data_IF_588106819641
#
_entry.id   IF_588106819641
#
_cell.length_a   1.000
_cell.length_b   1.000
_cell.length_c   1.000
_cell.angle_alpha   90.00
_cell.angle_beta   90.00
_cell.angle_gamma   90.00
#
_symmetry.space_group_name_H-M   'P 1'
#
loop_
_entity.id
_entity.type
_entity.pdbx_description
1 polymer ?
#
# COMPACT_ATOMS: atom_id res chain seq x y z
N UNK A 1 24.60 23.25 -74.29
CA UNK A 1 23.46 23.56 -74.92
C UNK A 1 23.05 21.95 -74.30
N UNK A 2 21.87 22.12 -73.36
CA UNK A 2 20.41 21.10 -72.89
C UNK A 2 20.77 19.47 -73.22
N UNK A 3 20.98 18.94 -72.43
CA UNK A 3 19.92 18.28 -71.36
C UNK A 3 19.83 16.73 -72.07
N UNK A 4 18.98 16.18 -70.85
CA UNK A 4 18.86 14.39 -70.88
C UNK A 4 19.80 13.07 -70.63
N UNK A 5 19.26 12.91 -69.63
CA UNK A 5 18.76 12.40 -68.28
C UNK A 5 18.60 10.38 -68.85
N UNK A 6 19.00 9.79 -67.86
CA UNK A 6 18.06 8.34 -67.91
C UNK A 6 18.18 8.21 -66.33
N UNK A 7 17.22 8.50 -65.44
CA UNK A 7 17.27 7.88 -63.63
C UNK A 7 16.88 6.54 -64.10
N UNK A 8 17.25 5.83 -63.19
CA UNK A 8 16.60 4.15 -62.66
C UNK A 8 16.94 4.81 -61.11
N UNK A 9 16.45 4.58 -59.62
CA UNK A 9 15.21 4.07 -60.05
C UNK A 9 15.20 3.19 -58.66
N UNK A 10 15.06 3.96 -57.30
CA UNK A 10 14.60 3.10 -55.82
C UNK A 10 14.01 4.12 -55.26
N UNK A 11 12.15 3.66 -54.93
CA UNK A 11 10.94 4.40 -54.34
C UNK A 11 11.72 3.42 -53.35
N UNK A 12 12.00 3.74 -52.07
CA UNK A 12 12.24 3.61 -50.62
C UNK A 12 10.99 3.76 -50.02
N UNK A 13 9.51 3.07 -50.02
CA UNK A 13 9.12 2.67 -49.05
C UNK A 13 9.37 3.37 -47.50
N UNK A 14 8.99 4.69 -46.79
CA UNK A 14 9.84 4.53 -45.42
C UNK A 14 7.97 4.43 -44.66
N UNK A 15 8.62 3.23 -43.53
CA UNK A 15 7.75 2.88 -42.98
C UNK A 15 7.62 3.36 -41.69
N UNK A 16 7.25 4.24 -41.33
CA UNK A 16 7.18 5.26 -40.13
C UNK A 16 6.45 4.21 -39.21
N UNK A 17 7.24 3.63 -38.49
CA UNK A 17 7.04 3.21 -37.22
C UNK A 17 7.09 3.98 -35.84
N UNK A 18 5.78 3.73 -35.17
CA UNK A 18 5.00 4.38 -34.29
C UNK A 18 5.88 3.63 -33.39
N UNK A 19 6.80 3.45 -33.09
CA UNK A 19 7.64 3.41 -31.45
C UNK A 19 7.09 3.83 -30.49
N UNK A 20 5.96 3.06 -29.97
CA UNK A 20 4.95 3.39 -28.85
C UNK A 20 6.38 3.54 -27.51
N UNK A 21 7.12 4.60 -27.19
CA UNK A 21 8.26 4.41 -26.25
C UNK A 21 7.70 3.67 -24.80
N UNK A 22 8.29 3.08 -24.68
CA UNK A 22 8.40 2.31 -23.27
C UNK A 22 10.01 2.57 -22.80
N UNK A 23 9.04 3.37 -21.57
CA UNK A 23 9.89 3.92 -20.81
C UNK A 23 10.86 2.70 -20.56
N UNK A 24 11.92 3.32 -20.66
CA UNK A 24 13.44 2.22 -19.71
C UNK A 24 12.87 1.58 -18.45
N UNK A 25 13.17 0.73 -17.48
CA UNK A 25 12.58 0.83 -16.41
C UNK A 25 13.52 1.26 -15.53
N UNK A 26 12.77 2.53 -14.89
CA UNK A 26 13.75 3.32 -13.40
C UNK A 26 14.41 2.53 -12.78
N UNK A 27 15.05 2.88 -12.27
CA UNK A 27 16.03 2.24 -10.84
C UNK A 27 14.80 2.25 -9.48
N UNK A 28 14.78 1.50 -8.90
CA UNK A 28 13.49 0.70 -8.34
C UNK A 28 13.19 2.08 -7.10
N UNK A 29 14.38 3.12 -6.70
CA UNK A 29 13.78 4.22 -6.18
C UNK A 29 13.41 5.46 -6.82
N UNK A 30 13.43 4.72 -8.28
CA UNK A 30 12.86 6.43 -9.43
C UNK A 30 11.05 5.44 -9.20
N UNK A 31 10.98 4.02 -9.27
CA UNK A 31 9.56 3.63 -9.49
C UNK A 31 8.55 4.05 -7.89
N UNK A 32 9.26 4.05 -6.35
CA UNK A 32 8.67 3.95 -5.25
C UNK A 32 8.38 6.34 -5.60
N UNK A 33 9.54 6.87 -5.97
CA UNK A 33 9.17 7.86 -6.04
C UNK A 33 8.57 8.91 -7.21
N UNK A 34 8.23 7.95 -7.87
CA UNK A 34 6.46 8.05 -9.07
C UNK A 34 6.19 7.82 -8.43
N UNK A 35 5.65 6.56 -7.58
CA UNK A 35 4.46 6.01 -6.70
C UNK A 35 4.10 7.68 -5.77
N UNK A 36 5.07 8.11 -4.91
CA UNK A 36 5.02 9.03 -4.35
C UNK A 36 4.46 9.91 -5.10
N UNK A 37 4.81 10.55 -5.75
CA UNK A 37 4.40 11.82 -6.33
C UNK A 37 2.97 11.11 -6.85
N UNK A 38 2.82 10.64 -8.05
CA UNK A 38 1.09 10.16 -8.18
C UNK A 38 0.45 10.31 -6.59
N UNK A 39 0.58 9.61 -5.96
CA UNK A 39 0.00 9.49 -4.22
C UNK A 39 0.08 10.74 -3.27
N UNK A 40 0.63 11.75 -4.35
CA UNK A 40 0.37 13.31 -3.29
C UNK A 40 -1.12 13.89 -3.65
N UNK A 41 -1.77 13.80 -2.80
CA UNK A 41 -2.78 14.56 -2.99
C UNK A 41 -2.98 15.64 -1.60
N UNK A 42 -1.97 16.46 -1.45
CA UNK A 42 -1.77 17.22 -0.12
C UNK A 42 -1.24 18.67 -1.00
N UNK A 43 -0.68 18.53 -2.37
CA UNK A 43 0.08 19.90 -3.05
C UNK A 43 -1.84 19.82 -4.17
N UNK A 44 -1.63 21.19 -4.39
CA UNK A 44 -2.61 21.83 -5.68
C UNK A 44 -4.57 21.45 -5.35
N UNK A 45 -4.93 21.76 -6.13
CA UNK A 45 -6.22 21.25 -6.06
C UNK A 45 -6.44 19.73 -6.01
N UNK A 46 -7.36 19.40 -5.32
CA UNK A 46 -7.76 17.98 -5.01
C UNK A 46 -9.22 17.45 -5.77
N UNK A 47 -9.02 16.91 -7.08
CA UNK A 47 -10.22 16.41 -7.54
C UNK A 47 -10.09 14.87 -7.33
N UNK A 48 -10.89 14.02 -6.19
CA UNK A 48 -11.67 13.06 -6.32
C UNK A 48 -11.65 12.13 -7.59
N UNK A 49 -12.22 12.34 -8.51
CA UNK A 49 -12.48 11.66 -9.65
C UNK A 49 -11.22 11.22 -10.28
N UNK A 50 -10.08 12.10 -10.91
CA UNK A 50 -9.17 11.69 -10.84
C UNK A 50 -7.72 11.57 -10.29
N UNK A 51 -7.82 11.81 -9.12
CA UNK A 51 -7.07 11.04 -8.06
C UNK A 51 -7.14 9.57 -8.23
N UNK A 52 -8.49 8.70 -8.56
CA UNK A 52 -8.24 7.28 -8.14
C UNK A 52 -7.35 6.87 -10.02
N UNK A 53 -7.07 7.66 -10.72
CA UNK A 53 -6.58 7.21 -11.49
C UNK A 53 -4.64 7.33 -11.20
N UNK A 54 -4.74 8.07 -10.45
CA UNK A 54 -3.36 8.39 -9.85
C UNK A 54 -3.16 7.67 -8.87
N UNK A 55 -3.93 7.07 -8.10
CA UNK A 55 -3.73 6.21 -6.86
C UNK A 55 -3.38 4.73 -7.81
N UNK A 56 -4.28 4.20 -8.62
CA UNK A 56 -3.88 3.22 -9.57
C UNK A 56 -2.71 3.25 -10.22
N UNK A 57 -2.16 4.59 -10.57
CA UNK A 57 -0.55 4.39 -10.93
C UNK A 57 0.15 4.52 -9.53
N UNK A 58 0.10 4.84 -8.84
CA UNK A 58 1.10 4.77 -7.60
C UNK A 58 1.02 3.22 -7.17
N UNK A 59 -0.24 2.89 -7.22
CA UNK A 59 -0.01 0.91 -6.79
C UNK A 59 0.77 0.60 -7.63
N UNK A 60 1.03 0.79 -9.51
CA UNK A 60 1.24 -0.23 -10.15
C UNK A 60 3.08 0.46 -10.21
N UNK A 61 3.67 1.81 -9.71
CA UNK A 61 4.45 1.78 -9.31
C UNK A 61 5.35 1.41 -8.55
N UNK A 62 4.96 1.41 -7.37
CA UNK A 62 5.40 0.22 -6.05
C UNK A 62 5.39 -0.50 -6.24
N UNK A 63 4.17 -1.43 -6.64
CA UNK A 63 4.42 -2.83 -7.13
C UNK A 63 5.57 -3.31 -8.06
N UNK A 64 5.88 -2.70 -8.99
CA UNK A 64 6.87 -2.37 -9.88
C UNK A 64 8.35 -2.56 -9.68
N UNK A 65 8.70 -1.60 -8.34
CA UNK A 65 9.33 -1.26 -8.21
C UNK A 65 10.07 -2.18 -6.72
N UNK A 66 8.84 -3.55 -6.25
CA UNK A 66 9.07 -4.36 -5.25
C UNK A 66 9.68 -5.44 -6.05
N UNK A 67 9.16 -5.58 -7.25
CA UNK A 67 9.64 -6.44 -8.25
C UNK A 67 11.51 -6.42 -8.83
N UNK A 68 11.87 -4.75 -8.77
CA UNK A 68 12.93 -4.62 -9.32
C UNK A 68 13.83 -4.42 -7.94
N UNK A 69 13.43 -4.81 -6.90
CA UNK A 69 14.91 -4.62 -5.74
C UNK A 69 15.58 -5.62 -5.37
N UNK A 70 16.50 -5.64 -5.18
CA UNK A 70 17.61 -6.50 -4.76
C UNK A 70 16.89 -6.70 -3.42
N UNK A 71 16.98 -8.30 -2.89
CA UNK A 71 16.60 -8.85 -1.67
C UNK A 71 17.14 -7.93 -0.59
N UNK A 72 18.06 -7.71 -0.68
CA UNK A 72 19.13 -6.97 0.64
C UNK A 72 18.27 -5.43 1.00
N UNK A 73 17.81 -4.91 0.05
CA UNK A 73 16.91 -3.09 0.39
C UNK A 73 15.84 -3.47 0.99
N UNK A 74 15.95 -3.87 2.54
CA UNK A 74 14.88 -3.98 3.06
C UNK A 74 14.16 -2.66 3.26
N UNK A 75 15.10 -1.60 3.52
CA UNK A 75 14.33 -0.39 3.77
C UNK A 75 13.61 0.69 2.49
N UNK A 76 13.74 0.41 1.80
CA UNK A 76 13.05 1.01 -0.01
C UNK A 76 11.76 -0.70 0.31
N UNK A 77 12.00 -1.60 -0.03
CA UNK A 77 11.18 -2.68 -0.16
C UNK A 77 9.35 -2.15 1.41
N UNK A 78 10.25 -1.83 2.48
CA UNK A 78 9.25 -1.92 3.81
C UNK A 78 8.52 -0.64 3.50
N UNK A 79 9.33 0.51 2.89
CA UNK A 79 8.63 1.87 2.24
C UNK A 79 7.68 1.63 1.11
N UNK A 80 8.30 0.35 -0.08
CA UNK A 80 7.24 0.41 -0.76
C UNK A 80 5.63 -0.38 -0.58
N UNK A 81 5.24 -1.59 0.72
CA UNK A 81 4.86 -2.32 1.14
C UNK A 81 3.79 -1.20 1.82
N UNK A 82 4.37 -0.79 2.90
CA UNK A 82 3.53 0.28 3.64
C UNK A 82 3.12 1.32 2.81
N UNK A 83 3.19 1.81 1.49
CA UNK A 83 2.95 2.96 0.55
C UNK A 83 1.20 1.42 0.05
N UNK A 84 1.73 0.50 -0.34
CA UNK A 84 0.52 -0.62 -1.13
C UNK A 84 -0.25 -0.41 -0.24
N UNK A 85 -0.02 -0.86 1.01
CA UNK A 85 -1.49 -1.43 2.78
C UNK A 85 -1.55 -0.24 2.62
N UNK A 86 -1.65 1.36 2.69
CA UNK A 86 -2.25 2.30 2.50
C UNK A 86 -3.40 2.28 1.55
N UNK A 87 -2.53 2.35 0.05
CA UNK A 87 -3.27 2.88 -0.89
C UNK A 87 -4.22 1.72 -1.08
N UNK A 88 -4.21 0.72 -0.94
CA UNK A 88 -5.20 -0.32 -0.91
C UNK A 88 -6.61 -0.64 -0.39
N UNK A 89 -6.11 0.35 1.17
CA UNK A 89 -7.24 0.49 2.14
C UNK A 89 -8.00 1.26 1.19
N UNK A 90 -6.87 2.82 0.84
CA UNK A 90 -8.06 3.93 0.77
C UNK A 90 -8.95 3.80 -1.01
N UNK A 91 -7.67 2.73 -1.67
CA UNK A 91 -9.31 2.34 -2.98
C UNK A 91 -10.34 1.79 -2.52
N UNK A 92 -10.05 0.65 -1.30
CA UNK A 92 -11.10 0.08 -1.10
C UNK A 92 -12.15 1.21 -0.76
N UNK A 93 -12.16 2.17 0.19
CA UNK A 93 -12.85 2.70 1.07
C UNK A 93 -13.39 3.72 -0.02
N UNK A 94 -12.86 4.61 -1.06
CA UNK A 94 -13.38 5.69 -1.60
C UNK A 94 -13.48 5.14 -3.17
N UNK A 95 -13.06 4.16 -3.48
CA UNK A 95 -13.22 4.29 -5.29
C UNK A 95 -13.67 2.56 -5.54
N UNK A 96 -13.70 1.84 -4.83
CA UNK A 96 -14.49 0.54 -4.88
C UNK A 96 -15.75 0.11 -4.85
N UNK A 97 -16.41 -0.60 -5.73
CA UNK A 97 -17.65 -0.67 -4.92
C UNK A 97 -17.39 -2.12 -4.30
N UNK A 98 -18.49 -2.50 -3.24
CA UNK A 98 -18.63 -3.01 -2.20
C UNK A 98 -18.00 -4.96 -2.59
N UNK A 99 -18.42 -5.11 -3.74
CA UNK A 99 -18.03 -6.37 -3.81
C UNK A 99 -16.43 -6.68 -4.18
N UNK A 100 -15.46 -5.52 -4.41
CA UNK A 100 -14.60 -5.70 -4.38
C UNK A 100 -13.99 -5.24 -3.15
N UNK A 101 -14.28 -4.42 -2.65
CA UNK A 101 -13.12 -3.80 -1.24
C UNK A 101 -12.80 -5.20 -0.85
N UNK A 102 -13.61 -6.37 -0.27
CA UNK A 102 -12.99 -6.96 0.10
C UNK A 102 -11.16 -7.52 0.17
N UNK A 103 -10.99 -7.93 -1.13
CA UNK A 103 -9.97 -8.35 -2.34
C UNK A 103 -9.01 -6.97 -1.55
N UNK A 104 -9.19 -5.54 -2.26
CA UNK A 104 -8.12 -4.72 -1.93
C UNK A 104 -7.77 -4.75 -0.54
N UNK A 105 -8.67 -5.29 0.73
CA UNK A 105 -8.25 -5.10 2.17
C UNK A 105 -7.13 -6.31 2.23
N UNK A 106 -7.57 -7.32 1.74
CA UNK A 106 -6.50 -8.42 1.57
C UNK A 106 -5.08 -7.94 1.00
N UNK A 107 -5.17 -7.39 0.14
CA UNK A 107 -3.67 -7.09 -0.15
C UNK A 107 -3.22 -6.09 0.40
N UNK A 108 -3.78 -4.96 1.09
CA UNK A 108 -3.61 -4.07 1.85
C UNK A 108 -3.02 -4.76 2.97
N UNK A 109 -3.90 -5.53 3.65
CA UNK A 109 -3.41 -6.43 4.72
C UNK A 109 -1.87 -7.37 4.40
N UNK A 110 -1.81 -7.42 3.80
CA UNK A 110 -0.52 -8.27 3.24
C UNK A 110 0.42 -7.67 2.74
N UNK A 111 0.21 -7.10 2.50
CA UNK A 111 1.37 -5.62 1.85
C UNK A 111 1.99 -5.13 3.22
N UNK A 112 0.94 -4.93 4.26
CA UNK A 112 1.33 -4.53 5.79
C UNK A 112 2.15 -5.50 6.53
N UNK A 113 1.70 -6.97 6.46
CA UNK A 113 2.44 -7.84 6.87
C UNK A 113 3.93 -8.01 6.28
N UNK A 114 3.76 -8.20 5.11
CA UNK A 114 5.17 -8.44 4.23
C UNK A 114 6.14 -6.90 5.16
N UNK A 115 5.69 -5.77 4.96
CA UNK A 115 6.33 -4.59 5.23
C UNK A 115 6.97 -4.87 7.08
N UNK A 116 6.34 -5.53 7.53
CA UNK A 116 6.65 -5.76 9.05
C UNK A 116 7.53 -6.99 9.51
N UNK A 117 7.55 -7.86 8.72
CA UNK A 117 8.27 -9.05 8.71
C UNK A 117 9.46 -8.75 8.30
N UNK A 118 10.24 -7.61 7.47
CA UNK A 118 11.07 -7.14 7.36
C UNK A 118 12.33 -6.76 8.17
N UNK A 119 11.11 -6.47 9.18
CA UNK A 119 12.48 -5.99 10.74
C UNK A 119 12.72 -7.51 11.61
N UNK A 120 14.08 -7.83 11.39
CA UNK A 120 14.55 -9.08 12.37
C UNK A 120 13.65 -9.34 13.26
N UNK A 121 13.51 -8.69 14.14
CA UNK A 121 13.13 -8.17 15.53
C UNK A 121 11.62 -8.88 15.39
N UNK A 122 10.73 -8.49 14.56
CA UNK A 122 9.22 -8.79 14.43
C UNK A 122 9.43 -10.45 13.83
N UNK A 123 9.82 -10.69 12.92
CA UNK A 123 10.33 -11.92 12.34
C UNK A 123 10.91 -13.07 13.57
N UNK A 124 11.55 -12.52 13.89
CA UNK A 124 12.28 -13.15 15.68
C UNK A 124 10.76 -13.81 16.06
N UNK A 125 10.26 -12.84 16.72
CA UNK A 125 9.14 -12.29 18.10
C UNK A 125 8.16 -13.20 17.39
N UNK A 126 7.59 -13.26 16.24
CA UNK A 126 6.33 -13.94 15.49
C UNK A 126 6.90 -15.03 15.28
N UNK A 127 8.03 -16.21 15.01
CA UNK A 127 7.95 -17.66 15.36
C UNK A 127 7.93 -17.85 17.29
N UNK A 128 8.73 -17.31 17.88
CA UNK A 128 8.73 -17.62 19.07
C UNK A 128 7.66 -17.14 20.03
N UNK A 129 6.71 -16.42 19.93
CA UNK A 129 5.94 -15.73 20.91
C UNK A 129 4.41 -15.93 19.80
N UNK A 130 4.16 -15.44 18.33
CA UNK A 130 3.15 -15.45 18.04
C UNK A 130 2.86 -14.14 17.14
N UNK A 131 2.00 -14.03 16.52
CA UNK A 131 1.96 -13.11 15.38
C UNK A 131 1.48 -11.98 16.31
N UNK A 132 0.53 -12.22 17.41
CA UNK A 132 -0.41 -11.09 17.87
C UNK A 132 1.16 -10.58 18.99
N UNK A 133 2.00 -11.38 19.55
CA UNK A 133 3.11 -10.71 20.37
C UNK A 133 4.41 -10.32 19.25
N UNK A 134 4.60 -10.48 18.18
CA UNK A 134 5.43 -9.48 17.43
C UNK A 134 4.63 -8.03 16.90
N UNK A 135 3.40 -7.83 16.92
CA UNK A 135 2.62 -6.92 16.67
C UNK A 135 2.82 -5.89 17.93
N UNK A 136 3.09 -6.39 19.15
CA UNK A 136 3.80 -5.18 20.31
C UNK A 136 4.84 -5.35 19.88
N UNK A 137 6.23 -6.18 19.48
CA UNK A 137 6.88 -5.81 19.15
C UNK A 137 7.85 -4.77 18.03
N UNK A 138 6.70 -4.72 16.98
CA UNK A 138 6.92 -4.00 16.04
C UNK A 138 7.53 -2.26 15.94
N UNK A 139 8.58 -1.91 15.10
CA UNK A 139 9.14 -0.49 15.31
C UNK A 139 8.30 -0.29 13.92
N UNK A 140 7.98 -0.76 12.95
CA UNK A 140 7.20 0.39 12.24
C UNK A 140 5.46 0.77 12.28
N UNK A 141 5.64 1.67 12.40
CA UNK A 141 4.03 2.27 12.53
C UNK A 141 3.67 2.49 11.50
N UNK A 142 3.82 2.86 10.35
CA UNK A 142 2.80 2.87 9.13
C UNK A 142 2.29 1.72 8.82
N UNK A 143 3.49 0.51 8.85
CA UNK A 143 2.87 -0.61 8.63
C UNK A 143 1.65 -1.14 9.64
N UNK A 144 2.42 -0.71 11.13
CA UNK A 144 1.09 -1.42 12.16
C UNK A 144 -0.25 -0.59 11.88
N UNK A 145 -0.21 0.94 11.73
CA UNK A 145 -1.26 1.92 11.25
C UNK A 145 -2.12 1.26 9.91
N UNK A 146 -1.43 0.57 8.89
CA UNK A 146 -2.24 0.26 7.74
C UNK A 146 -2.66 -1.49 7.91
N UNK A 147 -1.73 -1.97 8.77
CA UNK A 147 -2.12 -3.47 9.07
C UNK A 147 -3.94 -3.20 10.00
N UNK A 148 -3.68 -2.49 11.09
CA UNK A 148 -5.00 -2.82 11.59
C UNK A 148 -6.50 -2.09 11.01
N UNK A 149 -5.92 -0.85 10.14
CA UNK A 149 -6.80 -0.19 9.23
C UNK A 149 -7.63 -1.57 8.29
N UNK A 150 -6.74 -2.41 7.36
CA UNK A 150 -6.96 -3.48 6.87
C UNK A 150 -7.80 -4.61 7.28
N UNK A 151 -6.86 -5.05 8.50
CA UNK A 151 -7.53 -6.02 9.32
C UNK A 151 -8.91 -5.39 9.45
N UNK A 152 -8.95 -4.28 10.52
CA UNK A 152 -10.06 -3.94 10.78
C UNK A 152 -11.72 -4.31 9.98
N UNK A 153 -11.48 -3.77 8.71
CA UNK A 153 -12.71 -3.57 7.51
C UNK A 153 -12.41 -5.16 7.23
N UNK A 154 -11.43 -6.19 7.27
CA UNK A 154 -11.89 -7.39 6.63
C UNK A 154 -12.62 -8.16 7.72
N UNK A 155 -12.58 -7.67 8.79
CA UNK A 155 -13.12 -8.49 9.72
C UNK A 155 -14.79 -8.61 9.56
N UNK A 156 -15.08 -7.29 9.05
CA UNK A 156 -16.78 -7.22 8.69
C UNK A 156 -17.08 -8.42 7.71
N UNK A 157 -16.06 -8.98 6.88
CA UNK A 157 -16.65 -10.05 6.18
C UNK A 157 -15.99 -11.22 6.38
N UNK A 158 -15.27 -11.27 7.55
CA UNK A 158 -15.01 -12.68 8.26
C UNK A 158 -15.01 -12.69 9.74
N UNK A 159 -16.35 -13.27 9.61
CA UNK A 159 -16.90 -13.29 11.21
C UNK A 159 -16.19 -14.25 12.49
N UNK A 160 -15.91 -15.47 11.64
CA UNK A 160 -15.10 -16.65 12.22
C UNK A 160 -13.46 -15.78 12.70
N UNK A 161 -12.90 -14.88 11.80
CA UNK A 161 -11.69 -14.26 12.24
C UNK A 161 -11.50 -13.30 13.17
N UNK A 162 -12.79 -12.62 13.33
CA UNK A 162 -13.23 -11.85 14.14
C UNK A 162 -13.27 -12.35 15.39
N UNK A 163 -14.25 -13.39 15.85
CA UNK A 163 -14.32 -14.20 16.95
C UNK A 163 -13.01 -14.42 17.32
N UNK A 164 -11.74 -15.18 16.65
CA UNK A 164 -10.78 -16.18 16.77
C UNK A 164 -9.70 -15.31 17.19
N UNK A 165 -9.96 -13.96 17.34
CA UNK A 165 -8.58 -13.09 18.03
C UNK A 165 -8.03 -12.01 16.90
N UNK A 166 -8.78 -11.75 16.04
CA UNK A 166 -8.39 -10.55 14.73
C UNK A 166 -8.73 -9.50 15.01
N UNK A 167 -10.01 -9.28 16.31
CA UNK A 167 -10.47 -8.31 16.78
C UNK A 167 -8.95 -7.70 17.73
N UNK A 168 -8.64 -8.42 18.65
CA UNK A 168 -7.30 -8.73 19.23
C UNK A 168 -5.99 -8.24 18.47
N UNK A 169 -5.63 -8.22 17.24
CA UNK A 169 -4.94 -8.24 16.64
C UNK A 169 -5.14 -6.97 16.04
N UNK A 170 -6.05 -6.56 15.68
CA UNK A 170 -6.44 -4.81 15.53
C UNK A 170 -5.76 -4.12 16.83
N UNK A 171 -6.82 -4.67 17.56
CA UNK A 171 -6.32 -3.80 19.07
C UNK A 171 -4.58 -3.30 19.48
N UNK A 172 -3.75 -4.75 19.27
CA UNK A 172 -2.21 -4.49 19.47
C UNK A 172 -1.73 -3.84 18.77
N UNK A 173 -2.07 -3.96 17.46
CA UNK A 173 -1.58 -2.83 16.33
C UNK A 173 -1.64 -1.33 16.32
N UNK A 174 -3.36 -1.09 16.91
CA UNK A 174 -3.17 0.43 16.73
C UNK A 174 -2.37 0.84 18.24
N UNK A 175 -2.74 0.28 19.60
CA UNK A 175 -2.30 0.33 20.61
C UNK A 175 -0.79 0.68 20.60
N UNK A 176 0.03 -0.30 19.64
CA UNK A 176 1.58 -0.18 19.47
C UNK A 176 1.76 0.86 18.58
N UNK A 177 0.97 1.09 17.60
CA UNK A 177 1.04 2.79 16.78
C UNK A 177 1.09 3.89 17.43
N UNK A 178 0.18 4.25 18.56
CA UNK A 178 0.16 5.44 19.57
C UNK A 178 1.76 4.92 20.04
N UNK A 179 1.94 3.91 20.63
CA UNK A 179 3.19 4.15 21.58
C UNK A 179 4.33 4.35 20.82
N UNK A 180 4.69 4.23 19.80
CA UNK A 180 5.79 4.52 18.55
C UNK A 180 5.32 6.10 18.04
N UNK A 181 4.01 6.26 18.03
CA UNK A 181 4.17 7.90 17.53
C UNK A 181 3.16 8.41 17.30
N UNK A 182 2.41 9.28 18.56
CA UNK A 182 1.34 9.66 18.89
C UNK A 182 0.53 10.37 17.46
N UNK A 183 1.30 11.02 16.67
CA UNK A 183 1.36 12.31 15.82
C UNK A 183 0.84 11.86 15.07
N UNK A 184 1.69 10.38 14.22
CA UNK A 184 1.93 9.65 12.94
C UNK A 184 -0.03 10.08 12.23
N UNK A 185 0.23 10.16 11.20
CA UNK A 185 -0.75 10.49 9.98
C UNK A 185 -1.83 11.69 10.85
N UNK A 186 -1.97 12.35 11.27
CA UNK A 186 -2.64 13.45 12.13
C UNK A 186 -3.79 13.09 12.98
N UNK A 187 -2.45 12.07 14.22
CA UNK A 187 -3.30 11.30 14.96
C UNK A 187 -5.01 10.22 14.48
N UNK A 188 -3.66 9.40 13.57
CA UNK A 188 -4.05 8.62 12.83
C UNK A 188 -4.49 7.43 14.04
N UNK A 189 -3.10 6.69 14.77
CA UNK A 189 -3.23 5.83 15.50
C UNK A 189 -4.16 5.65 16.75
N UNK A 190 -5.01 7.51 17.06
CA UNK A 190 -5.83 7.49 18.39
C UNK A 190 -6.78 7.70 17.60
N UNK A 191 -7.39 7.72 16.48
CA UNK A 191 -8.28 8.10 16.27
C UNK A 191 -8.82 6.34 15.66
N UNK A 192 -8.27 5.68 14.99
CA UNK A 192 -8.27 4.40 15.01
C UNK A 192 -8.77 3.36 15.86
N UNK A 193 -7.93 3.46 16.98
CA UNK A 193 -8.01 3.17 18.51
C UNK A 193 -9.05 3.16 18.96
N UNK A 194 -9.63 5.04 18.95
CA UNK A 194 -10.83 5.01 19.21
C UNK A 194 -12.02 4.62 18.67
N UNK A 195 -11.99 4.45 17.47
CA UNK A 195 -12.53 3.72 17.03
C UNK A 195 -13.23 2.23 16.94
N UNK A 196 -12.00 1.55 17.01
CA UNK A 196 -12.44 0.08 17.59
C UNK A 196 -13.00 0.03 18.68
N UNK A 197 -12.37 0.99 20.11
CA UNK A 197 -12.95 0.58 21.32
C UNK A 197 -14.44 0.92 21.41
N UNK A 198 -14.75 2.04 20.78
CA UNK A 198 -16.49 2.59 20.77
C UNK A 198 -17.05 1.18 19.85
N UNK A 199 -16.68 0.59 18.79
CA UNK A 199 -17.54 0.32 17.95
C UNK A 199 -17.70 -1.68 17.87
N UNK A 200 -16.63 -1.74 19.10
CA UNK A 200 -16.31 -3.55 18.64
C UNK A 200 -17.16 -4.00 20.34
N UNK A 201 -18.00 -4.84 20.17
CA UNK A 201 -18.53 -5.54 21.79
C UNK A 201 -17.26 -5.50 22.45
N UNK A 202 -18.06 -5.82 23.33
CA UNK A 202 -16.46 -5.67 25.33
C UNK A 202 -16.10 -7.33 25.10
N UNK A 203 -16.49 -8.11 24.85
CA UNK A 203 -16.01 -9.76 24.58
C UNK A 203 -15.18 -9.40 23.40
N UNK A 204 -15.52 -8.56 22.43
CA UNK A 204 -14.33 -8.75 21.33
C UNK A 204 -13.32 -7.60 21.61
N UNK A 205 -12.90 -6.97 22.87
CA UNK A 205 -11.54 -6.24 23.05
C UNK A 205 -11.92 -4.90 23.46
N UNK A 206 -13.23 -4.54 22.51
CA UNK A 206 -13.98 -3.40 22.81
C UNK A 206 -14.36 -2.27 24.66
N UNK A 207 -14.18 -1.25 24.27
CA UNK A 207 -14.40 -0.66 26.08
C UNK A 207 -15.33 0.39 25.62
N UNK A 208 -16.80 0.17 25.88
CA UNK A 208 -17.71 1.56 25.79
C UNK A 208 -18.01 2.56 27.10
N UNK A 209 -17.40 2.12 28.04
CA UNK A 209 -16.99 2.94 29.56
C UNK A 209 -16.11 4.04 29.51
N UNK A 210 -15.77 4.95 28.40
CA UNK A 210 -14.74 5.79 28.74
C UNK A 210 -16.08 7.02 28.17
#
# INVERSE_FOLDING_TARGET
MRRFLLISGMAVLALAAVAGSAEAPGAPADLISRGDALYDRWQGEFDLAAYETRLRGAIKKWEQALVALPAGETKLRARAWVSLARAYFELAEVYLPDGERRAAYVKGEAAAIAALRLDPEFARVEETLGFRAALGAASDVGALFWYGNNLGRLLGYDFGRALFGGTRDVAAAFTRAVELDEAYWGGGPHRALANFLTRSPGFLGGDQRR
#
